data_IF_560561426573
#
_entry.id   IF_560561426573
#
_cell.length_a   1.000
_cell.length_b   1.000
_cell.length_c   1.000
_cell.angle_alpha   90.00
_cell.angle_beta   90.00
_cell.angle_gamma   90.00
#
_symmetry.space_group_name_H-M   'P 1'
#
loop_
_entity.id
_entity.type
_entity.pdbx_description
1 polymer ?
#
# COMPACT_ATOMS: atom_id res chain seq x y z
N UNK A 1 28.46 -8.65 10.57
CA UNK A 1 27.08 -8.20 8.99
C UNK A 1 26.02 -7.97 10.46
N UNK A 2 25.97 -6.69 10.21
CA UNK A 2 25.22 -6.15 11.29
C UNK A 2 23.56 -5.89 10.79
N UNK A 3 22.60 -7.00 12.18
CA UNK A 3 21.28 -6.77 12.32
C UNK A 3 21.26 -5.37 12.76
N UNK A 4 20.16 -4.35 11.99
CA UNK A 4 19.72 -3.26 12.18
C UNK A 4 18.07 -3.40 12.29
N UNK A 5 17.12 -2.55 13.47
CA UNK A 5 16.19 -3.30 13.54
C UNK A 5 15.17 -2.52 12.90
N UNK A 6 14.22 -3.01 11.72
CA UNK A 6 13.24 -2.17 11.11
C UNK A 6 11.88 -1.65 12.51
N UNK A 7 12.66 0.41 12.27
CA UNK A 7 11.37 0.79 12.78
C UNK A 7 9.59 0.59 12.39
N UNK A 8 9.31 0.59 13.03
CA UNK A 8 7.33 0.64 12.41
C UNK A 8 6.95 1.86 11.75
N UNK A 9 7.05 1.47 10.94
CA UNK A 9 5.94 2.74 9.66
C UNK A 9 4.88 2.35 9.45
N UNK A 10 3.71 2.46 10.12
CA UNK A 10 2.46 2.53 9.46
C UNK A 10 1.71 3.38 10.09
N UNK A 11 1.35 4.78 9.59
CA UNK A 11 0.66 5.67 9.52
C UNK A 11 -0.91 4.97 9.73
N UNK A 12 -1.60 5.48 11.01
CA UNK A 12 -3.09 5.59 10.89
C UNK A 12 -3.83 6.18 9.72
N UNK A 13 -4.88 4.78 8.66
CA UNK A 13 -5.55 5.30 7.46
C UNK A 13 -6.80 5.29 8.53
N UNK A 14 -7.55 6.90 7.93
CA UNK A 14 -8.73 6.90 8.15
C UNK A 14 -9.62 6.80 6.65
N UNK A 15 -10.89 6.11 7.18
CA UNK A 15 -11.54 5.63 6.13
C UNK A 15 -12.39 6.67 5.84
N UNK A 16 -12.61 6.91 4.07
CA UNK A 16 -13.24 7.91 3.63
C UNK A 16 -14.70 7.36 3.61
N UNK A 17 -15.59 7.37 4.44
CA UNK A 17 -17.29 6.88 3.84
C UNK A 17 -17.81 7.65 3.48
N UNK A 18 -18.22 7.87 2.41
CA UNK A 18 -19.53 8.87 1.80
C UNK A 18 -20.51 8.69 2.07
N UNK A 19 -21.44 9.40 3.17
CA UNK A 19 -22.74 9.59 2.98
C UNK A 19 -22.89 10.67 2.10
N UNK A 20 -23.75 10.00 1.50
CA UNK A 20 -24.77 11.38 0.13
C UNK A 20 -25.80 11.67 0.97
N UNK A 21 -25.75 13.11 1.32
CA UNK A 21 -27.06 14.22 1.78
C UNK A 21 -27.57 14.99 0.67
N UNK A 22 -28.70 14.60 0.13
CA UNK A 22 -29.39 15.48 -1.01
C UNK A 22 -29.85 16.42 0.26
N UNK A 23 -29.58 18.24 -0.53
CA UNK A 23 -29.69 18.96 0.01
C UNK A 23 -30.56 19.58 -1.49
N UNK A 24 -32.03 20.29 -0.82
CA UNK A 24 -32.63 21.42 -1.79
C UNK A 24 -32.01 22.71 -2.25
N UNK A 25 -32.99 22.85 -3.36
CA UNK A 25 -32.09 24.12 -4.25
C UNK A 25 -32.51 25.53 -3.71
N UNK A 26 -31.88 26.30 -2.43
CA UNK A 26 -31.52 27.36 -2.32
C UNK A 26 -30.56 27.70 -2.66
N UNK A 27 -31.00 29.30 -3.20
CA UNK A 27 -30.13 30.13 -3.91
C UNK A 27 -28.44 30.42 -3.61
N UNK A 28 -28.28 29.92 -4.61
CA UNK A 28 -26.24 30.12 -5.24
C UNK A 28 -25.70 31.31 -4.75
N UNK A 29 -25.33 30.98 -3.20
CA UNK A 29 -24.06 31.94 -2.99
C UNK A 29 -22.95 31.62 -3.47
N UNK A 30 -22.35 32.47 -4.61
CA UNK A 30 -20.83 31.95 -5.01
C UNK A 30 -19.94 31.69 -3.93
N UNK A 31 -20.05 30.72 -3.81
CA UNK A 31 -18.55 30.31 -2.57
C UNK A 31 -17.72 30.33 -3.26
N UNK A 32 -16.52 30.75 -2.58
CA UNK A 32 -15.34 30.66 -3.29
C UNK A 32 -15.10 29.24 -3.46
N UNK A 33 -14.10 28.82 -4.75
CA UNK A 33 -13.72 27.66 -4.75
C UNK A 33 -13.06 26.89 -4.08
N UNK A 34 -13.00 25.42 -3.32
CA UNK A 34 -12.45 24.88 -2.39
C UNK A 34 -11.04 24.45 -2.77
N UNK A 35 -10.00 25.05 -1.93
CA UNK A 35 -8.85 25.01 -2.13
C UNK A 35 -8.52 23.74 -2.46
N UNK A 36 -7.35 23.51 -3.40
CA UNK A 36 -7.00 22.39 -4.62
C UNK A 36 -6.41 21.69 -2.96
N UNK A 37 -7.11 20.51 -3.33
CA UNK A 37 -5.93 19.70 -2.11
C UNK A 37 -4.41 19.16 -2.69
N UNK A 38 -3.39 20.04 -1.65
CA UNK A 38 -2.43 19.53 -2.17
C UNK A 38 -1.96 18.47 -1.91
N UNK A 39 -1.68 17.57 -2.56
CA UNK A 39 -0.95 16.14 -2.27
C UNK A 39 0.46 16.29 -2.22
N UNK A 40 0.82 15.50 -0.62
CA UNK A 40 2.35 15.22 -0.24
C UNK A 40 3.06 15.28 -1.64
N UNK A 41 4.35 15.42 -2.14
CA UNK A 41 5.09 15.05 -2.62
C UNK A 41 5.63 13.59 -2.46
N UNK A 42 5.35 12.86 -3.84
CA UNK A 42 5.54 11.52 -3.75
C UNK A 42 6.91 11.45 -3.20
N UNK A 43 7.44 10.49 -2.06
CA UNK A 43 8.52 10.28 -1.29
C UNK A 43 9.30 9.85 -2.70
N UNK A 44 10.46 9.94 -3.09
CA UNK A 44 11.74 9.65 -3.88
C UNK A 44 12.43 8.07 -2.61
N UNK A 45 11.65 7.19 -2.45
CA UNK A 45 11.76 6.03 -1.83
C UNK A 45 11.47 4.53 -2.76
N UNK A 46 12.81 4.25 -2.47
CA UNK A 46 12.84 2.91 -3.09
C UNK A 46 12.28 1.57 -2.86
N UNK A 47 11.45 2.35 -1.55
CA UNK A 47 10.54 1.31 -1.01
C UNK A 47 9.19 1.74 -0.95
N UNK A 48 7.83 0.11 -0.67
CA UNK A 48 6.59 0.90 -0.92
C UNK A 48 6.67 -0.10 0.68
N UNK A 49 5.66 0.38 1.40
CA UNK A 49 5.02 -0.46 2.21
C UNK A 49 3.32 -0.10 2.29
N UNK A 50 2.89 -1.29 2.32
CA UNK A 50 0.97 -1.74 2.28
C UNK A 50 0.69 -2.78 3.64
N UNK A 51 -0.77 -2.56 3.87
CA UNK A 51 -1.71 -3.52 4.61
C UNK A 51 -2.67 -4.15 3.17
N UNK A 52 -2.38 -5.61 3.71
CA UNK A 52 -2.97 -6.00 2.90
C UNK A 52 -3.25 -7.60 3.70
N UNK A 53 -4.54 -8.39 3.67
CA UNK A 53 -5.12 -9.25 4.18
C UNK A 53 -4.26 -10.66 4.05
N UNK A 54 -4.07 -11.70 4.74
CA UNK A 54 -3.73 -12.99 4.55
C UNK A 54 -4.70 -14.04 4.59
N UNK A 55 -5.16 -14.66 3.49
CA UNK A 55 -6.10 -16.08 3.20
C UNK A 55 -6.05 -17.07 3.85
N UNK A 56 -7.11 -18.20 4.18
CA UNK A 56 -6.87 -19.26 4.76
C UNK A 56 -5.61 -20.13 4.41
N UNK A 57 -4.95 -20.00 3.21
CA UNK A 57 -3.84 -20.48 2.49
C UNK A 57 -2.13 -19.64 2.67
N UNK A 58 -2.44 -18.70 3.26
CA UNK A 58 -1.48 -17.83 3.05
C UNK A 58 -1.30 -16.66 2.12
N UNK A 59 -2.20 -16.73 1.31
CA UNK A 59 -1.66 -15.56 0.30
C UNK A 59 -1.69 -14.27 0.38
N UNK A 60 -1.15 -13.33 0.43
CA UNK A 60 -1.49 -12.13 0.25
C UNK A 60 -1.27 -11.69 -1.17
N UNK A 61 -2.20 -10.45 -1.28
CA UNK A 61 -2.53 -10.18 -2.94
C UNK A 61 -2.84 -8.68 -2.91
N UNK A 62 -1.46 -7.91 -3.05
CA UNK A 62 -1.33 -6.79 -2.82
C UNK A 62 -0.71 -6.32 -4.25
N UNK A 63 -2.16 -5.51 -5.26
CA UNK A 63 -1.77 -4.76 -6.52
C UNK A 63 -0.76 -4.03 -6.44
N UNK A 64 -0.75 -2.90 -5.81
CA UNK A 64 0.13 -1.69 -5.64
C UNK A 64 1.35 -2.29 -5.25
N UNK A 65 1.99 -3.13 -4.49
CA UNK A 65 2.90 -3.93 -4.10
C UNK A 65 3.91 -4.46 -5.37
N UNK A 66 3.26 -5.54 -5.73
CA UNK A 66 3.16 -5.77 -6.57
C UNK A 66 3.68 -5.59 -8.07
N UNK A 67 3.02 -4.25 -8.44
CA UNK A 67 3.41 -3.47 -9.43
C UNK A 67 4.95 -2.78 -9.21
N UNK A 68 4.87 -1.82 -8.24
CA UNK A 68 6.02 -1.36 -7.55
C UNK A 68 6.95 -2.52 -7.92
N UNK A 69 6.87 -3.53 -7.32
CA UNK A 69 8.30 -4.64 -7.66
C UNK A 69 8.43 -5.24 -8.60
N UNK A 70 7.48 -4.95 -9.95
CA UNK A 70 7.83 -5.14 -11.09
C UNK A 70 7.13 -7.04 -11.06
N UNK A 71 6.95 -7.44 -10.53
CA UNK A 71 6.29 -8.62 -10.29
C UNK A 71 4.93 -9.29 -11.49
N UNK A 72 5.62 -10.22 -12.15
CA UNK A 72 4.20 -10.75 -12.79
C UNK A 72 3.77 -11.88 -11.86
N UNK A 73 3.12 -12.71 -13.25
CA UNK A 73 2.59 -14.22 -13.15
C UNK A 73 3.85 -14.83 -13.67
N UNK A 74 4.08 -15.99 -12.50
CA UNK A 74 4.98 -17.35 -13.10
C UNK A 74 6.43 -16.60 -12.63
N UNK A 75 6.59 -15.17 -12.15
CA UNK A 75 7.97 -14.79 -11.86
C UNK A 75 7.96 -15.77 -10.57
N UNK A 76 9.53 -16.62 -10.61
CA UNK A 76 9.55 -17.44 -9.26
C UNK A 76 10.32 -16.59 -8.25
N UNK A 77 9.67 -17.26 -7.05
CA UNK A 77 10.10 -16.20 -5.53
C UNK A 77 10.82 -17.45 -4.79
N UNK A 78 11.54 -16.77 -4.27
CA UNK A 78 12.72 -17.13 -2.60
C UNK A 78 11.78 -16.73 -1.58
N UNK A 79 11.48 -17.73 -0.78
CA UNK A 79 10.79 -17.48 0.42
C UNK A 79 11.62 -17.86 1.80
N UNK A 80 11.92 -16.83 2.37
CA UNK A 80 12.31 -17.16 3.90
C UNK A 80 12.41 -16.51 5.27
N UNK A 81 12.39 -17.11 6.39
CA UNK A 81 12.14 -16.43 7.58
C UNK A 81 13.24 -16.12 8.29
N UNK A 82 13.49 -14.84 8.40
CA UNK A 82 14.86 -14.39 9.21
C UNK A 82 13.96 -13.08 10.42
N UNK A 83 14.28 -13.65 11.86
CA UNK A 83 13.60 -12.82 12.74
C UNK A 83 12.41 -12.39 13.18
N UNK A 84 11.64 -13.32 12.47
CA UNK A 84 10.09 -13.23 13.00
C UNK A 84 9.19 -13.06 11.17
N UNK A 85 10.71 -12.31 10.60
CA UNK A 85 9.97 -11.57 8.99
C UNK A 85 9.88 -12.36 7.86
N UNK A 86 9.17 -12.76 7.20
CA UNK A 86 9.03 -13.15 5.93
C UNK A 86 9.67 -12.28 4.89
N UNK A 87 10.53 -13.00 4.28
CA UNK A 87 11.33 -12.31 3.13
C UNK A 87 11.41 -12.39 1.68
N UNK A 88 10.75 -12.17 0.88
CA UNK A 88 9.73 -12.91 -0.60
C UNK A 88 10.72 -12.01 -1.64
N UNK A 89 12.20 -12.40 -2.01
CA UNK A 89 12.37 -11.80 -4.06
C UNK A 89 12.39 -12.88 -4.69
N UNK A 90 12.80 -12.49 -6.07
CA UNK A 90 12.44 -13.21 -7.08
C UNK A 90 14.10 -13.65 -7.30
N UNK A 91 13.94 -15.12 -7.17
CA UNK A 91 14.59 -16.40 -7.05
C UNK A 91 14.39 -17.50 -8.68
N UNK A 92 15.52 -17.53 -9.29
CA UNK A 92 15.13 -18.59 -10.44
C UNK A 92 15.35 -19.76 -10.08
N UNK A 93 15.69 -20.21 -8.75
CA UNK A 93 15.43 -21.43 -8.40
C UNK A 93 14.60 -21.28 -7.53
N UNK A 94 13.58 -20.52 -6.92
CA UNK A 94 12.79 -20.09 -5.82
C UNK A 94 11.76 -21.63 -6.13
N UNK A 95 10.54 -21.32 -5.41
CA UNK A 95 9.74 -22.36 -5.30
C UNK A 95 8.41 -22.07 -5.84
N UNK A 96 8.07 -20.59 -5.92
CA UNK A 96 6.79 -20.37 -6.41
C UNK A 96 6.84 -19.55 -7.62
#
# INVERSE_FOLDING_TARGET
MTDRPIDSVIPAVVPSGGLKIRGDSGAAMKRPPLPLARLAPTRDSSTVYGLASLDVHGRVADRAVMIALGWAPGLRLGIRESGGLIIVDPDPRGVF
#
